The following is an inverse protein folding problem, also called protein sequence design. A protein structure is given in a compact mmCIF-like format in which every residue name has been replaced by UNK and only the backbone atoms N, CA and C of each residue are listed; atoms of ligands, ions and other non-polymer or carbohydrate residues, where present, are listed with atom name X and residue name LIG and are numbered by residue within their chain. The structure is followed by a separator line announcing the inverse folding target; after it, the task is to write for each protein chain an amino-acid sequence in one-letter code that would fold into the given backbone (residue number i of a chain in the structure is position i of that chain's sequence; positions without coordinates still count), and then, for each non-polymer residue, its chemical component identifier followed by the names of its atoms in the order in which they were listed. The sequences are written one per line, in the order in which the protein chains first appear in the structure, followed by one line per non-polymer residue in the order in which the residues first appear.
data_IF_783285109202
#
_entry.id   IF_783285109202
#
_cell.length_a   1.000
_cell.length_b   1.000
_cell.length_c   1.000
_cell.angle_alpha   90.00
_cell.angle_beta   90.00
_cell.angle_gamma   90.00
#
_symmetry.space_group_name_H-M   'P 1'
#
loop_
_entity.id
_entity.type
_entity.pdbx_description
1 polymer ?
#
# COMPACT_ATOMS: atom_id res chain seq x y z
N UNK A 1 -3.39 -6.87 -21.42
CA UNK A 1 -2.80 -5.21 -21.82
C UNK A 1 -2.12 -5.18 -20.75
N UNK A 2 -0.90 -4.90 -21.27
CA UNK A 2 0.42 -3.92 -19.85
C UNK A 2 0.46 -2.91 -19.67
N UNK A 3 -0.79 -1.94 -19.88
CA UNK A 3 -0.92 -0.75 -18.91
C UNK A 3 -1.47 -0.73 -17.51
N UNK A 4 -1.66 -1.63 -16.98
CA UNK A 4 -2.49 -1.24 -15.82
C UNK A 4 -1.55 -2.25 -14.35
N UNK A 5 -0.14 -2.73 -14.90
CA UNK A 5 0.64 -2.63 -14.08
C UNK A 5 1.48 -0.88 -13.67
N UNK A 6 1.42 0.06 -14.72
CA UNK A 6 1.91 1.03 -14.56
C UNK A 6 1.11 2.37 -13.77
N UNK A 7 -0.16 1.58 -13.65
CA UNK A 7 -1.01 2.65 -12.56
C UNK A 7 -0.89 1.83 -11.41
N UNK A 8 -0.05 1.12 -10.59
CA UNK A 8 0.48 0.46 -9.39
C UNK A 8 1.14 1.41 -8.88
N UNK A 9 2.32 1.35 -9.80
CA UNK A 9 4.02 2.65 -9.78
C UNK A 9 3.06 3.91 -9.66
N UNK A 10 2.77 4.46 -10.70
CA UNK A 10 2.30 5.96 -10.89
C UNK A 10 1.68 6.92 -9.74
N UNK A 11 0.64 5.34 -8.99
CA UNK A 11 -0.02 5.97 -7.53
C UNK A 11 0.65 5.95 -6.56
N UNK A 12 2.12 5.33 -6.47
CA UNK A 12 2.90 5.60 -5.43
C UNK A 12 3.17 6.47 -5.31
N UNK A 13 3.68 7.69 -5.52
CA UNK A 13 3.91 9.32 -5.45
C UNK A 13 2.61 10.28 -5.29
N UNK A 14 1.64 9.29 -5.17
CA UNK A 14 -0.01 10.27 -4.73
C UNK A 14 -0.12 9.78 -3.65
N UNK A 15 0.66 8.52 -3.17
CA UNK A 15 0.13 8.10 -1.81
C UNK A 15 1.28 8.51 -0.53
N UNK A 16 1.94 9.56 -1.09
CA UNK A 16 3.12 10.34 0.28
C UNK A 16 3.47 9.66 1.19
N UNK A 17 3.30 8.80 0.68
CA UNK A 17 4.88 7.48 1.36
C UNK A 17 5.94 8.21 2.33
N UNK A 18 6.02 7.69 3.59
CA UNK A 18 7.25 8.41 3.92
C UNK A 18 8.31 6.83 3.34
N UNK A 19 9.51 7.37 3.67
CA UNK A 19 10.74 6.50 3.02
C UNK A 19 10.67 4.74 3.90
N UNK A 20 10.38 5.02 5.19
CA UNK A 20 10.03 3.67 5.71
C UNK A 20 9.36 2.96 5.13
N UNK A 21 8.09 3.79 4.63
CA UNK A 21 6.82 2.92 4.00
C UNK A 21 6.96 2.18 3.16
N UNK A 22 7.89 3.28 2.07
CA UNK A 22 8.17 2.44 0.79
C UNK A 22 9.01 1.46 1.31
N UNK A 23 10.51 1.58 2.30
CA UNK A 23 11.51 0.36 1.97
C UNK A 23 10.59 -0.67 2.48
N UNK A 24 9.83 -0.62 3.38
CA UNK A 24 8.90 -1.52 3.75
C UNK A 24 7.87 -2.19 2.95
N UNK A 25 7.27 -1.79 1.96
CA UNK A 25 6.60 -1.82 0.94
C UNK A 25 7.56 -3.08 -0.07
N UNK A 26 8.95 -2.10 -0.60
CA UNK A 26 9.27 -3.03 -1.43
C UNK A 26 9.69 -4.63 -0.13
N UNK A 27 9.98 -4.74 0.55
CA UNK A 27 10.26 -6.13 1.31
C UNK A 27 8.60 -6.91 1.19
N UNK A 28 7.56 -6.44 1.52
CA UNK A 28 6.30 -7.39 0.92
C UNK A 28 6.21 -7.74 -0.32
N UNK A 29 6.49 -6.35 -1.61
CA UNK A 29 6.57 -7.01 -2.86
C UNK A 29 7.85 -8.16 -2.93
N UNK A 30 8.76 -8.09 -2.51
CA UNK A 30 9.46 -9.21 -2.85
C UNK A 30 9.30 -10.47 -2.11
N UNK A 31 8.70 -10.74 -1.02
CA UNK A 31 7.92 -12.11 -0.29
C UNK A 31 6.83 -12.46 -0.70
N UNK A 32 6.29 -11.55 -1.12
CA UNK A 32 4.79 -12.00 -1.63
C UNK A 32 4.74 -13.14 -2.37
N UNK A 33 3.76 -13.51 -2.52
CA UNK A 33 3.20 -15.00 -3.59
C UNK A 33 2.25 -13.86 -4.09
N UNK A 34 2.06 -14.67 -5.63
CA UNK A 34 1.17 -14.52 -6.56
C UNK A 34 -0.53 -13.80 -5.47
N UNK A 35 -0.50 -12.74 -6.21
CA UNK A 35 -1.98 -12.24 -5.18
C UNK A 35 -1.90 -11.52 -4.37
N UNK A 36 -0.89 -11.24 -3.76
CA UNK A 36 -0.48 -10.27 -2.38
C UNK A 36 -0.23 -11.12 -1.25
N UNK A 37 -0.37 -11.76 -0.79
CA UNK A 37 -0.29 -12.97 0.29
C UNK A 37 1.23 -12.99 0.87
N UNK A 38 1.35 -11.93 1.79
CA UNK A 38 2.90 -11.91 2.52
C UNK A 38 3.35 -12.68 4.01
N UNK A 39 3.65 -14.04 4.03
CA UNK A 39 3.58 -14.82 5.21
C UNK A 39 4.84 -14.60 5.58
N UNK A 40 4.95 -13.52 6.47
CA UNK A 40 6.35 -12.84 7.14
C UNK A 40 5.58 -11.94 8.41
N UNK A 41 6.33 -12.34 9.26
CA UNK A 41 6.51 -11.32 10.50
C UNK A 41 6.88 -9.96 10.45
N UNK A 42 6.38 -8.66 11.06
CA UNK A 42 6.68 -7.46 11.34
C UNK A 42 8.30 -7.21 11.58
N UNK A 43 8.92 -8.24 12.66
CA UNK A 43 10.20 -8.18 13.31
C UNK A 43 10.62 -8.94 11.51
N UNK A 44 10.96 -9.74 10.73
CA UNK A 44 11.15 -9.93 9.32
C UNK A 44 11.34 -9.43 8.40
N UNK A 45 10.01 -8.94 8.16
CA UNK A 45 10.50 -7.66 7.61
C UNK A 45 11.00 -6.17 7.67
N UNK A 46 11.13 -5.88 9.40
CA UNK A 46 12.14 -4.98 9.81
C UNK A 46 13.44 -5.30 9.59
N UNK A 47 13.80 -6.81 9.55
CA UNK A 47 14.86 -7.08 9.52
C UNK A 47 16.02 -6.95 7.82
N UNK A 48 14.87 -6.91 7.18
CA UNK A 48 15.44 -7.14 5.79
C UNK A 48 15.83 -5.74 5.27
N UNK A 49 14.93 -4.68 6.03
CA UNK A 49 15.12 -3.49 5.16
C UNK A 49 15.71 -2.46 6.11
N UNK A 50 16.33 -2.85 7.67
CA UNK A 50 17.06 -2.30 8.25
C UNK A 50 16.67 -1.45 9.37
N UNK A 51 15.21 -1.36 9.16
CA UNK A 51 14.05 -1.00 9.66
C UNK A 51 14.09 -0.96 11.75
N UNK A 52 14.11 0.11 12.57
CA UNK A 52 13.86 -0.05 14.03
C UNK A 52 12.56 -0.62 14.47
N UNK A 53 12.10 -1.43 15.36
CA UNK A 53 10.77 -2.24 15.75
C UNK A 53 9.39 -0.75 15.78
N UNK A 54 9.92 0.52 16.14
CA UNK A 54 9.18 1.15 16.18
C UNK A 54 8.72 2.19 14.83
N UNK A 55 10.27 2.09 13.92
CA UNK A 55 9.71 2.83 12.46
C UNK A 55 8.82 2.08 11.62
N UNK A 56 9.50 0.47 12.03
CA UNK A 56 8.48 -0.50 11.23
C UNK A 56 7.26 -0.25 11.80
N UNK A 57 6.86 -0.46 12.81
CA UNK A 57 5.20 -0.52 13.44
C UNK A 57 4.48 0.92 12.85
N UNK A 58 5.09 2.41 12.70
CA UNK A 58 4.40 3.42 12.18
C UNK A 58 4.30 3.48 10.40
N UNK A 59 5.65 2.94 9.82
CA UNK A 59 5.54 2.61 8.34
C UNK A 59 4.39 1.73 8.13
N UNK A 60 4.20 0.42 9.23
CA UNK A 60 2.99 -0.84 8.36
C UNK A 60 1.75 -0.30 8.89
N UNK A 61 1.87 1.06 9.99
CA UNK A 61 0.27 1.68 10.17
C UNK A 61 -0.14 2.78 9.03
N UNK A 62 0.96 3.00 8.33
CA UNK A 62 0.66 3.87 7.15
C UNK A 62 0.23 3.22 6.05
N UNK A 63 0.61 2.25 6.00
CA UNK A 63 0.34 1.15 4.69
C UNK A 63 -0.73 0.56 4.79
N UNK A 64 -1.33 0.43 6.32
CA UNK A 64 -2.60 -0.70 6.66
C UNK A 64 -3.69 1.02 6.57
N UNK A 65 -3.43 2.14 6.87
CA UNK A 65 -4.24 3.39 6.91
C UNK A 65 -4.33 3.73 5.20
N UNK A 66 -4.15 3.18 4.20
CA UNK A 66 -3.91 3.53 3.22
C UNK A 66 -4.06 2.73 2.39
N UNK A 67 -4.61 1.69 2.80
CA UNK A 67 -5.56 0.30 2.21
C UNK A 67 -4.18 -0.35 0.93
N UNK A 68 -3.02 -0.21 1.42
CA UNK A 68 -1.98 -0.84 0.49
C UNK A 68 -1.77 -1.70 0.59
N UNK A 69 -1.63 -2.17 1.87
CA UNK A 69 -1.66 -3.43 3.14
C UNK A 69 -2.64 -3.61 3.75
N UNK A 70 -3.67 -5.11 3.19
CA UNK A 70 -4.60 -5.63 4.32
C UNK A 70 -3.88 -6.31 5.61
N UNK A 71 -5.17 -6.32 6.57
CA UNK A 71 -4.43 -7.11 7.28
C UNK A 71 -5.97 -8.26 7.37
N UNK A 72 -5.91 -9.75 7.62
CA UNK A 72 -7.21 -10.06 8.00
C UNK A 72 -7.50 -10.55 9.19
N UNK A 73 -8.71 -10.48 9.67
CA UNK A 73 -8.89 -10.52 11.40
C UNK A 73 -8.52 -11.51 11.76
N UNK A 74 -8.39 -12.81 11.12
CA UNK A 74 -8.38 -13.98 11.77
C UNK A 74 -6.86 -14.77 11.38
N UNK A 75 -6.30 -14.23 10.54
CA UNK A 75 -4.63 -14.66 10.59
C UNK A 75 -3.89 -13.85 11.22
N UNK A 76 -2.87 -14.76 12.18
CA UNK A 76 -2.20 -13.84 12.78
C UNK A 76 -0.78 -14.18 12.16
N UNK A 77 0.11 -13.00 11.57
CA UNK A 77 0.78 -12.82 11.33
C UNK A 77 0.73 -12.99 9.39
N UNK A 78 0.03 -12.61 8.64
CA UNK A 78 -0.56 -12.50 7.46
C UNK A 78 -0.98 -11.56 7.07
N UNK A 79 0.10 -10.65 5.69
CA UNK A 79 -0.54 -9.28 5.51
C UNK A 79 -0.89 -10.20 3.70
N UNK A 80 -1.64 -8.83 3.29
CA UNK A 80 -1.94 -8.80 1.78
C UNK A 80 -1.87 -7.89 1.07
N UNK A 81 -0.69 -7.73 0.03
CA UNK A 81 -0.65 -6.85 -0.81
C UNK A 81 -2.77 -6.27 -1.07
N UNK A 82 -2.73 -5.66 -1.45
CA UNK A 82 -3.82 -5.04 -1.90
C UNK A 82 -4.13 -5.27 -3.42
N UNK A 83 -5.09 -5.82 -4.54
CA UNK A 83 -4.39 -6.36 -5.59
C UNK A 83 -4.59 -5.46 -6.69
N UNK A 84 -4.78 -3.71 -6.67
CA UNK A 84 -4.26 -2.93 -6.81
C UNK A 84 -2.50 -2.91 -7.07
N UNK A 85 -1.81 -3.49 -5.72
CA UNK A 85 -0.18 -3.48 -5.53
C UNK A 85 0.20 -4.86 -5.82
N UNK A 86 -0.43 -5.71 -5.53
CA UNK A 86 -0.09 -7.55 -5.98
C UNK A 86 0.67 -7.17 -6.96
N UNK A 87 1.57 -8.67 -6.80
CA UNK A 87 2.27 -9.01 -8.43
C UNK A 87 1.47 -10.05 -8.44
N UNK A 88 1.28 -10.75 -9.50
CA UNK A 88 0.94 -11.72 -10.00
C UNK A 88 1.46 -12.49 -11.27
N UNK A 89 0.83 -13.65 -12.30
CA UNK A 89 2.27 -14.42 -12.47
C UNK A 89 1.97 -14.27 -14.01
N UNK A 90 0.36 -13.89 -14.18
CA UNK A 90 0.01 -14.08 -15.68
C UNK A 90 -0.88 -12.22 -15.53
N UNK A 91 -0.90 -11.90 -17.17
CA UNK A 91 -1.73 -10.93 -17.09
C UNK A 91 -3.62 -11.04 -17.16
N UNK A 92 -3.59 -12.22 -17.39
CA UNK A 92 -5.20 -12.77 -17.13
C UNK A 92 -5.63 -12.41 -15.48
N UNK A 93 -4.10 -13.19 -15.04
CA UNK A 93 -4.44 -13.39 -13.13
C UNK A 93 -4.79 -11.95 -12.34
N UNK A 94 -3.87 -11.43 -13.55
CA UNK A 94 -3.91 -9.59 -12.82
C UNK A 94 -5.54 -9.14 -13.26
N UNK A 95 -5.83 -9.48 -14.34
CA UNK A 95 -7.07 -8.37 -14.93
C UNK A 95 -8.28 -8.77 -14.04
N UNK A 96 -8.42 -10.25 -13.45
CA UNK A 96 -9.69 -10.74 -13.30
C UNK A 96 -9.38 -10.10 -11.64
N UNK A 97 -8.05 -10.40 -10.95
CA UNK A 97 -7.95 -9.89 -9.63
C UNK A 97 -8.32 -7.89 -9.85
N UNK A 98 -8.28 -7.69 -10.38
CA UNK A 98 -8.60 -6.03 -10.44
C UNK A 98 -10.01 -5.69 -11.05
N UNK A 99 -10.94 -6.36 -11.44
CA UNK A 99 -12.08 -6.48 -11.94
C UNK A 99 -12.71 -7.12 -10.33
N UNK A 100 -12.45 -8.34 -9.69
CA UNK A 100 -13.18 -8.68 -8.61
C UNK A 100 -12.48 -7.89 -7.56
N UNK A 101 -11.42 -6.85 -7.31
CA UNK A 101 -11.34 -6.46 -6.48
C UNK A 101 -12.12 -4.76 -7.10
N UNK A 102 -12.53 -4.38 -7.73
CA UNK A 102 -13.25 -2.81 -7.90
C UNK A 102 -14.22 -3.54 -7.60
N UNK A 103 -15.58 -4.56 -7.74
CA UNK A 103 -16.58 -4.93 -7.70
C UNK A 103 -16.93 -4.88 -5.94
N UNK A 104 -15.43 -5.81 -5.41
CA UNK A 104 -15.71 -5.64 -3.69
C UNK A 104 -15.08 -4.09 -3.68
N UNK A 105 -15.03 -3.29 -3.77
CA UNK A 105 -14.70 -1.63 -3.53
C UNK A 105 -16.14 -0.93 -3.73
N UNK A 106 -16.80 -1.46 -4.99
CA UNK A 106 -18.05 -1.00 -4.70
C UNK A 106 -19.13 -1.71 -4.20
N UNK A 107 -18.93 -2.73 -3.56
CA UNK A 107 -20.18 -3.57 -2.84
C UNK A 107 -19.54 -3.30 -0.88
N UNK A 108 -18.35 -2.07 -0.98
CA UNK A 108 -18.66 -1.84 0.26
C UNK A 108 -16.71 -3.31 0.82
N UNK A 109 -16.92 -4.43 0.37
CA UNK A 109 -16.09 -5.57 1.19
C UNK A 109 -15.07 -5.43 1.26
N UNK A 110 -14.46 -4.47 0.27
CA UNK A 110 -12.35 -4.17 0.05
C UNK A 110 -12.69 -2.63 0.25
N UNK A 111 -11.52 -2.04 1.32
CA UNK A 111 -11.38 -0.46 1.45
C UNK A 111 -10.56 0.02 0.08
N UNK A 112 -10.36 0.95 -0.76
CA UNK A 112 -9.90 1.29 -1.65
C UNK A 112 -8.77 2.20 -1.29
N UNK A 113 -7.49 2.37 -1.88
CA UNK A 113 -6.66 2.86 -1.70
C UNK A 113 -6.37 4.10 -1.50
N UNK A 114 -6.03 4.93 -0.86
CA UNK A 114 -6.78 6.54 -0.41
C UNK A 114 -5.29 6.95 -0.28
N UNK A 115 -5.60 8.17 -1.09
CA UNK A 115 -4.34 9.40 -1.19
C UNK A 115 -4.40 10.12 0.07
N UNK A 116 -3.09 10.56 0.43
CA UNK A 116 -2.82 11.71 1.53
C UNK A 116 -4.07 12.35 1.74
N UNK A 117 -4.66 12.93 2.90
CA UNK A 117 -5.37 14.10 2.79
C UNK A 117 -3.98 15.42 2.10
N UNK A 118 -5.17 16.10 1.69
CA UNK A 118 -4.46 17.62 0.95
C UNK A 118 -3.98 18.09 2.20
N UNK A 119 -2.63 19.01 2.53
CA UNK A 119 -1.91 19.67 2.81
C UNK A 119 -2.60 20.90 3.25
N UNK A 120 -3.00 21.12 4.97
CA UNK A 120 -3.73 22.29 5.39
C UNK A 120 -3.35 23.53 4.39
N UNK A 121 -4.00 24.13 3.94
CA UNK A 121 -3.63 25.39 3.06
C UNK A 121 -3.20 26.40 4.04
N UNK A 122 -2.18 26.51 4.57
CA UNK A 122 -1.74 27.05 5.26
C UNK A 122 -1.77 28.38 4.45
N UNK A 123 -2.70 29.16 4.67
CA UNK A 123 -3.20 30.65 4.23
C UNK A 123 -1.51 31.80 4.37
N UNK A 124 -1.07 31.36 3.34
CA UNK A 124 0.50 32.34 2.83
C UNK A 124 -0.43 34.06 2.97
N UNK A 125 -0.66 34.49 4.06
CA UNK A 125 -1.18 35.71 4.49
C UNK A 125 0.22 36.13 4.49
N UNK A 126 0.69 36.60 3.14
CA UNK A 126 1.57 38.04 3.29
C UNK A 126 0.49 39.19 3.25
N UNK A 127 0.66 39.69 4.56
CA UNK A 127 0.68 40.80 4.18
C UNK A 127 1.17 42.19 3.59
N UNK A 128 0.84 42.33 2.60
CA UNK A 128 0.89 43.51 1.61
C UNK A 128 0.89 44.70 2.44
N UNK A 129 2.33 45.48 2.80
CA UNK A 129 2.17 46.48 3.51
C UNK A 129 2.02 47.59 2.63
N UNK A 130 1.14 48.19 2.94
CA UNK A 130 1.04 49.44 1.71
C UNK A 130 1.72 51.03 2.39
#
# INVERSE_FOLDING_TARGET
MLIQAQLAFAKLHELDLTKAAHDLLSALTELQRPGGEVNASQAELAALVGLSKNRTSIAMTQLLKRSIVLRPDRRYRSYFLHPYFAGYTSVEDLEQALADATEAIQAGELPAPTPPPEPPRHLSAVPTVG
#
